data_IF_477125347823
#
_entry.id   IF_477125347823
#
_cell.length_a   1.000
_cell.length_b   1.000
_cell.length_c   1.000
_cell.angle_alpha   90.00
_cell.angle_beta   90.00
_cell.angle_gamma   90.00
#
_symmetry.space_group_name_H-M   'P 1'
#
loop_
_entity.id
_entity.type
_entity.pdbx_description
1 polymer ?
#
# COMPACT_ATOMS: atom_id res chain seq x y z
N UNK A 1 9.89 23.32 -0.43
CA UNK A 1 10.63 22.84 -1.23
C UNK A 1 10.11 21.13 -1.81
N UNK A 2 8.52 21.45 -1.95
CA UNK A 2 7.77 19.85 -1.90
C UNK A 2 7.16 19.49 -3.77
N UNK A 3 7.96 20.40 -4.73
CA UNK A 3 7.52 20.09 -5.90
C UNK A 3 8.15 19.29 -6.84
N UNK A 4 9.29 18.84 -6.19
CA UNK A 4 9.61 17.97 -7.10
C UNK A 4 9.72 16.29 -6.54
N UNK A 5 9.22 15.58 -5.52
CA UNK A 5 8.40 14.35 -5.65
C UNK A 5 7.26 14.37 -6.34
N UNK A 6 6.15 14.91 -6.74
CA UNK A 6 5.32 14.59 -7.61
C UNK A 6 6.07 14.16 -8.76
N UNK A 7 6.84 14.67 -9.51
CA UNK A 7 7.41 14.28 -10.83
C UNK A 7 8.02 13.15 -10.75
N UNK A 8 8.31 12.43 -9.34
CA UNK A 8 8.77 10.81 -9.17
C UNK A 8 7.72 9.93 -8.87
N UNK A 9 6.25 10.27 -9.09
CA UNK A 9 5.32 9.31 -8.86
C UNK A 9 5.70 8.06 -10.04
N UNK A 10 5.82 6.80 -10.00
CA UNK A 10 5.89 5.94 -10.77
C UNK A 10 4.55 5.04 -10.21
N UNK A 11 3.24 5.44 -10.80
CA UNK A 11 1.95 4.25 -10.82
C UNK A 11 2.59 3.26 -11.03
N UNK A 12 3.44 2.79 -11.93
CA UNK A 12 3.51 1.10 -12.89
C UNK A 12 4.15 0.46 -11.27
N UNK A 13 4.83 0.82 -11.06
CA UNK A 13 6.24 0.81 -9.85
C UNK A 13 5.47 0.41 -8.51
N UNK A 14 4.43 1.68 -8.23
CA UNK A 14 3.32 1.08 -6.81
C UNK A 14 2.80 0.08 -6.91
N UNK A 15 2.67 -0.54 -8.10
CA UNK A 15 1.06 -1.37 -8.04
C UNK A 15 1.86 -2.74 -8.29
N UNK A 16 3.02 -2.47 -9.32
CA UNK A 16 3.71 -3.99 -8.96
C UNK A 16 4.51 -4.40 -7.39
N UNK A 17 4.62 -3.17 -6.94
CA UNK A 17 5.15 -3.70 -5.46
C UNK A 17 3.99 -3.89 -4.62
N UNK A 18 3.27 -3.17 -4.58
CA UNK A 18 1.91 -3.62 -4.03
C UNK A 18 1.67 -4.92 -3.86
N UNK A 19 1.77 -5.24 -5.40
CA UNK A 19 1.03 -6.98 -5.76
C UNK A 19 1.60 -7.46 -5.30
N UNK A 20 3.17 -7.59 -5.40
CA UNK A 20 4.38 -8.03 -5.14
C UNK A 20 4.32 -8.26 -3.31
N UNK A 21 3.89 -7.46 -2.45
CA UNK A 21 3.77 -7.62 -1.28
C UNK A 21 2.73 -8.34 -0.41
N UNK A 22 1.42 -7.95 -1.48
CA UNK A 22 0.35 -8.59 -0.93
C UNK A 22 0.46 -10.18 -1.11
N UNK A 23 0.93 -11.03 -2.05
CA UNK A 23 1.47 -12.13 -2.29
C UNK A 23 2.54 -12.45 -1.69
N UNK A 24 3.63 -11.65 -1.45
CA UNK A 24 4.73 -12.31 -0.60
C UNK A 24 4.18 -12.61 0.86
N UNK A 25 3.91 -11.73 1.57
CA UNK A 25 2.93 -11.23 3.20
C UNK A 25 2.06 -12.64 2.86
N UNK A 26 1.48 -12.96 2.27
CA UNK A 26 0.28 -14.07 2.59
C UNK A 26 1.14 -15.46 2.54
N UNK A 27 2.41 -15.53 1.66
CA UNK A 27 3.09 -16.79 1.53
C UNK A 27 3.54 -16.62 2.80
N UNK A 28 3.97 -15.52 3.41
CA UNK A 28 5.07 -15.49 4.52
C UNK A 28 3.94 -15.96 5.62
N UNK A 29 2.52 -15.49 5.90
CA UNK A 29 2.01 -16.19 7.03
C UNK A 29 1.55 -17.61 6.64
N UNK A 30 1.38 -18.21 5.89
CA UNK A 30 1.32 -19.56 5.23
C UNK A 30 2.50 -20.22 5.53
N UNK A 31 3.61 -19.89 4.78
CA UNK A 31 4.77 -21.08 5.00
C UNK A 31 5.25 -20.93 6.58
N UNK A 32 5.77 -19.90 7.00
CA UNK A 32 6.25 -19.54 8.58
C UNK A 32 5.26 -20.45 9.81
N UNK A 33 5.99 -21.37 10.12
CA UNK A 33 5.19 -22.18 11.39
C UNK A 33 4.93 -20.92 12.62
N UNK A 34 5.82 -20.27 13.16
CA UNK A 34 5.44 -19.08 13.98
C UNK A 34 4.44 -18.33 13.83
N UNK A 35 4.22 -17.36 12.32
CA UNK A 35 3.56 -16.64 11.99
C UNK A 35 2.09 -17.36 11.79
N UNK A 36 1.64 -18.28 11.01
CA UNK A 36 0.50 -18.81 11.32
C UNK A 36 0.23 -19.71 12.40
N UNK A 37 0.51 -19.88 13.58
CA UNK A 37 -0.05 -20.38 15.15
C UNK A 37 -0.30 -18.66 15.31
N UNK A 38 0.84 -17.45 15.27
CA UNK A 38 0.25 -16.31 15.78
C UNK A 38 -1.19 -16.06 15.04
N UNK A 39 -1.12 -15.99 13.69
CA UNK A 39 -2.66 -15.90 13.15
C UNK A 39 -3.67 -16.84 13.78
N UNK A 40 -3.68 -17.95 13.94
CA UNK A 40 -4.51 -19.22 14.43
C UNK A 40 -5.24 -18.51 15.50
N UNK A 41 -3.92 -17.89 16.47
CA UNK A 41 -4.30 -17.56 18.14
C UNK A 41 -4.71 -16.24 17.78
N UNK A 42 -5.11 -15.51 16.54
CA UNK A 42 -5.59 -14.09 16.76
C UNK A 42 -4.80 -13.20 17.27
N UNK A 43 -4.01 -13.44 17.27
CA UNK A 43 -2.55 -12.60 17.75
C UNK A 43 -2.39 -11.18 16.78
N UNK A 44 -2.21 -9.87 16.88
CA UNK A 44 -1.81 -9.12 16.16
C UNK A 44 -0.48 -8.98 15.71
N UNK A 45 0.21 -9.25 14.40
CA UNK A 45 1.49 -9.17 14.31
C UNK A 45 1.27 -7.78 13.40
N UNK A 46 2.18 -7.07 13.42
CA UNK A 46 2.87 -6.17 13.23
C UNK A 46 3.68 -6.12 11.87
N UNK A 47 3.14 -4.89 10.75
CA UNK A 47 3.77 -5.11 9.21
C UNK A 47 5.51 -5.38 9.67
N UNK A 48 6.19 -4.30 10.56
CA UNK A 48 7.45 -4.80 10.67
C UNK A 48 8.31 -5.62 10.71
N UNK A 49 7.39 -6.47 11.46
CA UNK A 49 7.95 -7.76 12.06
C UNK A 49 8.05 -8.79 10.87
N UNK A 50 6.71 -8.84 10.00
CA UNK A 50 6.93 -9.50 8.87
C UNK A 50 7.84 -9.03 8.30
N UNK A 51 8.34 -7.72 7.82
CA UNK A 51 9.30 -7.34 6.94
C UNK A 51 10.80 -8.24 7.55
N UNK A 52 11.26 -7.66 8.71
CA UNK A 52 12.36 -8.36 9.12
C UNK A 52 11.91 -9.25 8.88
N UNK A 53 11.21 -10.71 8.80
CA UNK A 53 11.13 -11.97 8.36
C UNK A 53 11.98 -12.18 6.36
N UNK A 54 11.68 -11.07 6.04
CA UNK A 54 11.90 -11.01 4.62
C UNK A 54 13.31 -11.10 4.49
N UNK A 55 13.59 -11.44 3.16
CA UNK A 55 15.17 -10.84 2.72
C UNK A 55 15.60 -9.52 2.77
N UNK A 56 16.94 -9.59 2.65
CA UNK A 56 17.49 -8.34 2.47
C UNK A 56 17.13 -7.40 1.49
N UNK A 57 16.58 -8.34 -0.16
CA UNK A 57 15.85 -7.81 -1.12
C UNK A 57 14.78 -7.39 -1.48
N UNK A 58 14.15 -7.78 -0.45
CA UNK A 58 12.18 -7.83 0.05
C UNK A 58 12.81 -6.26 0.86
N UNK A 59 13.33 -6.34 1.98
CA UNK A 59 13.08 -4.99 2.87
C UNK A 59 13.46 -3.96 2.04
N UNK A 60 14.81 -3.94 0.90
CA UNK A 60 15.19 -2.82 -0.09
C UNK A 60 13.70 -2.58 -0.96
N UNK A 61 12.95 -3.41 -1.41
CA UNK A 61 12.08 -3.08 -2.80
C UNK A 61 11.09 -2.45 -1.23
N UNK A 62 10.74 -2.84 -0.21
CA UNK A 62 9.90 -2.08 1.25
C UNK A 62 10.31 -1.05 1.31
N UNK A 63 11.26 -0.37 1.50
CA UNK A 63 11.92 0.78 1.17
C UNK A 63 11.31 1.86 0.14
N UNK A 64 11.89 1.28 -0.83
CA UNK A 64 10.90 1.58 -1.96
C UNK A 64 9.72 1.76 -2.57
N UNK A 65 8.98 0.95 -1.87
CA UNK A 65 7.46 1.12 -1.89
C UNK A 65 6.90 1.94 -0.55
N UNK A 66 7.44 2.44 0.53
CA UNK A 66 7.15 3.56 1.21
C UNK A 66 7.34 4.92 0.86
N UNK A 67 8.46 4.86 0.21
CA UNK A 67 8.49 6.24 -0.25
C UNK A 67 7.52 6.38 -1.64
N UNK A 68 7.58 5.65 -2.90
CA UNK A 68 6.22 5.89 -3.24
C UNK A 68 4.63 6.00 -2.89
N UNK A 69 4.25 4.79 -2.05
CA UNK A 69 3.29 5.36 -1.32
C UNK A 69 3.26 6.80 -0.24
N UNK A 70 4.10 7.22 0.22
CA UNK A 70 4.43 8.46 0.55
C UNK A 70 3.83 10.15 -0.29
N UNK A 71 4.31 9.50 -1.72
CA UNK A 71 4.05 10.69 -2.71
C UNK A 71 2.77 9.94 -3.06
N UNK A 72 2.20 8.76 -3.43
CA UNK A 72 0.62 9.16 -3.39
C UNK A 72 -0.14 9.36 -2.33
N UNK A 73 0.49 9.38 -1.22
CA UNK A 73 -0.48 10.08 -0.59
C UNK A 73 -0.52 11.55 -0.32
N UNK A 74 0.73 12.35 -1.18
CA UNK A 74 0.64 13.85 -1.29
C UNK A 74 0.12 14.15 -2.35
N UNK A 75 -0.35 13.73 -3.42
CA UNK A 75 -0.84 13.32 -4.77
C UNK A 75 -2.51 13.22 -4.43
N UNK A 76 -2.78 12.26 -3.66
CA UNK A 76 -4.29 12.21 -3.25
C UNK A 76 -4.55 12.86 -2.12
N UNK A 77 -4.27 13.56 -0.93
CA UNK A 77 -4.23 15.07 -0.47
C UNK A 77 -4.56 16.49 -1.31
N UNK A 78 -2.99 16.53 -2.38
CA UNK A 78 -3.39 17.39 -3.23
C UNK A 78 -4.39 17.20 -4.14
N UNK A 79 -4.76 16.53 -4.47
CA UNK A 79 -6.15 16.32 -5.51
C UNK A 79 -7.30 16.34 -4.62
N UNK A 80 -7.77 16.10 -3.43
CA UNK A 80 -8.72 16.25 -2.55
C UNK A 80 -8.82 17.74 -2.08
N UNK A 81 -7.92 18.63 -2.05
CA UNK A 81 -7.65 20.22 -1.92
C UNK A 81 -8.06 20.87 -2.96
N UNK A 82 -8.15 20.03 -4.16
CA UNK A 82 -8.40 20.93 -5.51
C UNK A 82 -9.75 20.35 -5.88
N UNK A 83 -10.22 19.86 -5.01
CA UNK A 83 -11.76 19.27 -5.56
C UNK A 83 -11.55 18.20 -6.86
N UNK A 84 -10.45 17.74 -7.22
CA UNK A 84 -10.35 16.69 -8.27
C UNK A 84 -10.02 15.65 -8.12
N UNK A 85 -9.74 14.87 -6.46
CA UNK A 85 -10.06 13.68 -6.09
C UNK A 85 -11.14 12.64 -5.49
N UNK A 86 -10.79 11.91 -5.17
CA UNK A 86 -11.46 10.72 -4.54
C UNK A 86 -11.93 11.72 -2.82
N UNK A 87 -13.27 12.19 -2.62
CA UNK A 87 -13.51 12.36 -1.04
C UNK A 87 -12.96 11.56 -0.16
N UNK A 88 -11.98 11.65 0.79
CA UNK A 88 -10.71 11.09 2.07
C UNK A 88 -12.58 10.46 2.86
N UNK A 89 -12.34 8.87 2.91
CA UNK A 89 -13.29 8.67 3.94
C UNK A 89 -12.47 7.99 4.74
N UNK A 90 -12.71 7.83 6.16
CA UNK A 90 -11.87 7.74 7.05
C UNK A 90 -11.73 6.14 7.87
N UNK A 91 -12.63 5.14 7.02
CA UNK A 91 -12.59 4.15 6.94
C UNK A 91 -11.61 3.38 5.81
N UNK A 92 -11.79 4.20 4.61
CA UNK A 92 -11.23 3.43 3.43
C UNK A 92 -9.78 4.42 3.25
N UNK A 93 -9.94 5.68 3.19
CA UNK A 93 -8.66 5.94 2.94
C UNK A 93 -9.16 7.08 1.61
N UNK A 94 -8.00 7.68 0.70
CA UNK A 94 -8.53 8.27 -0.26
C UNK A 94 -8.31 6.95 -1.95
N UNK A 95 -9.52 6.10 -1.19
CA UNK A 95 -9.76 4.97 -2.40
C UNK A 95 -10.44 5.19 -3.51
N UNK A 96 -9.81 5.47 -4.48
CA UNK A 96 -10.47 5.30 -5.93
C UNK A 96 -11.38 4.92 -6.09
N UNK A 97 -12.93 5.17 -5.86
CA UNK A 97 -13.94 4.44 -6.97
C UNK A 97 -13.58 4.61 -8.79
N UNK A 98 -13.00 3.56 -8.59
CA UNK A 98 -13.05 2.89 -10.16
C UNK A 98 -14.59 2.86 -10.25
N UNK A 99 -14.89 4.19 -11.39
CA UNK A 99 -16.11 3.38 -11.97
C UNK A 99 -17.59 4.28 -11.28
N UNK A 100 -17.32 5.50 -10.95
CA UNK A 100 -18.91 6.51 -11.02
C UNK A 100 -18.86 6.82 -12.57
N UNK A 101 -19.60 6.17 -13.34
CA UNK A 101 -20.14 6.46 -14.44
C UNK A 101 -20.97 5.20 -14.91
N UNK A 102 -22.09 5.55 -15.47
CA UNK A 102 -23.52 5.02 -16.03
C UNK A 102 -23.69 3.80 -17.16
N UNK A 103 -24.64 3.73 -15.87
CA UNK A 103 -26.43 2.57 -16.34
C UNK A 103 -26.78 1.90 -15.19
N UNK A 104 -27.48 3.02 -14.57
CA UNK A 104 -29.04 3.03 -14.36
C UNK A 104 -30.13 1.84 -15.58
N UNK A 105 -30.59 0.94 -14.76
CA UNK A 105 -31.78 -0.08 -15.12
C UNK A 105 -31.27 -1.37 -14.90
#
# INVERSE_FOLDING_TARGET
MAQNDLENWDQARYTELNAYFRIKIRTLLESDPFLKEMVEQQKSISLPELIDRMTYRDQQRWSEFLVLDRIKLQVDIQNHLEGKGTPYNPQQGFSSDLTGDENIW
#
